data_IF_984021256841
#
_entry.id   IF_984021256841
#
_cell.length_a   1.000
_cell.length_b   1.000
_cell.length_c   1.000
_cell.angle_alpha   90.00
_cell.angle_beta   90.00
_cell.angle_gamma   90.00
#
_symmetry.space_group_name_H-M   'P 1'
#
loop_
_entity.id
_entity.type
_entity.pdbx_description
1 polymer ?
#
# COMPACT_ATOMS: atom_id res chain seq x y z
N UNK A 1 -30.13 20.48 54.44
CA UNK A 1 -30.00 20.23 53.25
C UNK A 1 -30.16 18.95 53.04
N UNK A 2 -31.18 18.55 52.05
CA UNK A 2 -31.43 16.56 52.12
C UNK A 2 -30.16 16.19 51.07
N UNK A 3 -29.32 15.19 52.06
CA UNK A 3 -27.60 14.80 50.86
C UNK A 3 -28.07 13.63 50.07
N UNK A 4 -28.67 13.93 48.68
CA UNK A 4 -28.83 13.38 48.11
C UNK A 4 -27.85 12.36 47.36
N UNK A 5 -27.73 10.82 47.16
CA UNK A 5 -26.42 10.39 46.89
C UNK A 5 -26.32 10.71 45.22
N UNK A 6 -24.82 10.82 45.28
CA UNK A 6 -24.05 11.85 43.68
C UNK A 6 -25.06 11.38 42.40
N UNK A 7 -25.44 10.00 42.43
CA UNK A 7 -26.41 9.31 41.06
C UNK A 7 -27.19 10.08 40.55
N UNK A 8 -28.15 10.89 41.67
CA UNK A 8 -29.50 11.72 41.27
C UNK A 8 -28.75 13.01 40.80
N UNK A 9 -27.42 13.22 41.09
CA UNK A 9 -26.99 14.69 40.55
C UNK A 9 -26.50 14.70 39.48
N UNK A 10 -25.36 13.60 39.27
CA UNK A 10 -24.01 13.32 38.52
C UNK A 10 -23.16 14.64 38.06
N UNK A 11 -23.26 15.32 38.92
CA UNK A 11 -22.54 16.62 38.22
C UNK A 11 -21.31 16.45 39.15
N UNK A 12 -20.38 17.08 38.40
CA UNK A 12 -18.84 16.75 38.92
C UNK A 12 -18.13 18.47 38.54
N UNK A 13 -17.72 18.59 39.41
CA UNK A 13 -16.51 20.49 39.50
C UNK A 13 -15.34 20.09 39.43
N UNK A 14 -14.83 20.20 38.32
CA UNK A 14 -13.36 20.43 37.85
C UNK A 14 -12.45 20.93 39.17
N UNK A 15 -11.53 20.30 39.77
CA UNK A 15 -11.04 20.40 40.91
C UNK A 15 -9.42 21.69 40.86
N UNK A 16 -9.45 22.16 39.81
CA UNK A 16 -8.27 23.23 38.91
C UNK A 16 -9.31 24.05 37.96
N UNK A 17 -9.59 25.32 37.93
CA UNK A 17 -9.63 25.98 37.07
C UNK A 17 -9.15 26.34 35.52
N UNK A 18 -10.03 25.91 34.53
CA UNK A 18 -9.25 25.82 33.48
C UNK A 18 -8.54 27.60 32.93
N UNK A 19 -7.25 26.92 32.68
CA UNK A 19 -6.35 28.11 32.32
C UNK A 19 -5.67 28.32 31.08
N UNK A 20 -5.96 29.30 30.38
CA UNK A 20 -5.81 29.21 29.21
C UNK A 20 -5.06 30.49 28.68
N UNK A 21 -3.79 30.10 28.21
CA UNK A 21 -2.73 31.72 28.34
C UNK A 21 -3.22 32.62 26.92
N UNK A 22 -3.79 31.92 25.73
CA UNK A 22 -4.63 32.91 25.07
C UNK A 22 -5.58 32.21 24.76
N UNK A 23 -6.64 33.24 24.84
CA UNK A 23 -8.03 32.97 24.35
C UNK A 23 -8.23 32.71 22.86
N UNK A 24 -7.23 33.50 22.04
CA UNK A 24 -8.00 33.41 20.58
C UNK A 24 -7.04 32.05 19.88
N UNK A 25 -6.15 31.58 20.65
CA UNK A 25 -5.71 30.18 20.55
C UNK A 25 -6.57 29.17 20.12
N UNK A 26 -7.41 28.79 19.21
CA UNK A 26 -8.71 27.42 19.80
C UNK A 26 -8.20 26.33 19.75
N UNK A 27 -6.82 25.63 19.54
CA UNK A 27 -6.30 25.09 19.28
C UNK A 27 -6.08 24.36 21.47
N UNK A 28 -5.15 25.90 21.92
CA UNK A 28 -4.90 25.09 23.42
C UNK A 28 -6.30 25.44 24.10
N UNK A 29 -7.31 26.10 23.46
CA UNK A 29 -8.20 26.14 24.79
C UNK A 29 -9.36 25.01 24.36
N UNK A 30 -9.47 24.39 22.95
CA UNK A 30 -9.91 22.85 22.65
C UNK A 30 -9.68 22.31 23.56
N UNK A 31 -7.81 22.21 23.80
CA UNK A 31 -7.36 21.06 24.49
C UNK A 31 -7.50 20.99 26.02
N UNK A 32 -7.83 22.15 26.54
CA UNK A 32 -8.23 22.39 27.71
C UNK A 32 -9.61 22.04 28.19
N UNK A 33 -10.71 22.21 27.26
CA UNK A 33 -11.69 21.90 27.77
C UNK A 33 -12.06 20.32 27.94
N UNK A 34 -11.33 19.52 26.46
CA UNK A 34 -11.25 18.62 26.69
C UNK A 34 -10.68 17.73 27.55
N UNK A 35 -9.43 18.23 28.16
CA UNK A 35 -8.58 17.52 29.36
C UNK A 35 -9.64 17.81 30.58
N UNK A 36 -10.52 18.68 30.40
CA UNK A 36 -11.37 19.04 32.09
C UNK A 36 -12.50 18.29 31.63
N UNK A 37 -12.75 17.96 30.55
CA UNK A 37 -14.38 16.88 30.29
C UNK A 37 -13.55 15.42 30.43
N UNK A 38 -11.98 15.47 30.01
CA UNK A 38 -11.84 13.87 30.18
C UNK A 38 -11.85 13.56 31.73
N UNK A 39 -11.10 14.29 32.76
CA UNK A 39 -11.27 14.14 34.02
C UNK A 39 -12.32 14.02 34.51
N UNK A 40 -13.41 14.86 34.44
CA UNK A 40 -15.21 14.87 34.51
C UNK A 40 -15.61 13.32 34.68
N UNK A 41 -15.26 12.65 33.18
CA UNK A 41 -15.35 11.69 32.42
C UNK A 41 -14.83 10.34 33.32
N UNK A 42 -14.07 10.64 33.66
CA UNK A 42 -12.95 9.26 34.50
C UNK A 42 -13.75 9.18 36.09
N UNK A 43 -13.65 10.44 36.74
CA UNK A 43 -14.38 10.41 37.74
C UNK A 43 -15.51 9.84 38.09
N UNK A 44 -16.49 10.42 37.02
CA UNK A 44 -17.76 9.81 37.15
C UNK A 44 -18.07 8.79 36.66
N UNK A 45 -16.89 8.02 35.64
CA UNK A 45 -17.23 6.47 35.72
C UNK A 45 -16.72 5.74 37.04
N UNK A 46 -16.21 6.42 37.68
CA UNK A 46 -15.53 5.54 39.07
C UNK A 46 -17.28 5.84 40.29
N UNK A 47 -17.53 7.04 40.47
CA UNK A 47 -18.50 6.78 41.29
C UNK A 47 -19.90 6.03 40.61
N UNK A 48 -20.46 6.10 39.11
CA UNK A 48 -21.06 4.71 38.66
C UNK A 48 -20.77 3.84 39.27
N UNK A 49 -19.79 3.55 38.77
CA UNK A 49 -19.29 1.66 39.42
C UNK A 49 -19.40 1.68 40.51
N UNK A 50 -19.50 2.74 41.87
CA UNK A 50 -19.24 2.78 43.33
C UNK A 50 -20.73 2.42 43.59
N UNK A 51 -21.57 3.09 42.72
CA UNK A 51 -23.19 2.79 42.82
C UNK A 51 -23.69 1.49 42.48
N UNK A 52 -22.88 0.61 41.64
CA UNK A 52 -23.10 -0.71 41.06
C UNK A 52 -24.14 -0.27 40.05
N UNK A 53 -23.86 0.30 39.28
CA UNK A 53 -24.57 0.55 38.48
C UNK A 53 -23.77 0.46 37.25
N UNK A 54 -24.20 0.10 35.51
CA UNK A 54 -23.55 0.06 34.69
C UNK A 54 -23.26 1.05 33.59
N UNK A 55 -21.97 1.13 33.55
CA UNK A 55 -21.26 2.64 32.96
C UNK A 55 -21.69 2.45 31.59
N UNK A 56 -20.87 1.00 31.08
CA UNK A 56 -20.31 1.28 29.18
C UNK A 56 -21.97 0.83 28.72
N UNK A 57 -22.08 1.14 27.58
CA UNK A 57 -23.25 1.12 26.61
C UNK A 57 -23.05 -1.11 25.84
N UNK A 58 -23.54 -2.05 26.00
CA UNK A 58 -23.26 -2.96 25.27
C UNK A 58 -23.40 -2.57 23.79
N UNK A 59 -22.38 -3.57 22.52
CA UNK A 59 -22.24 -3.28 21.77
C UNK A 59 -23.66 -4.17 20.96
N UNK A 60 -24.79 -4.74 21.58
CA UNK A 60 -26.23 -5.36 21.37
C UNK A 60 -27.06 -4.62 21.95
N UNK A 61 -27.01 -3.34 22.12
CA UNK A 61 -28.22 -2.75 22.58
C UNK A 61 -28.37 -1.32 21.73
N UNK A 62 -29.31 -2.06 20.56
CA UNK A 62 -29.88 -0.85 19.69
C UNK A 62 -31.36 -0.03 19.89
N UNK A 63 -30.52 1.23 20.26
CA UNK A 63 -31.58 2.06 20.91
C UNK A 63 -31.16 3.29 20.08
N UNK A 64 -32.30 4.33 20.11
CA UNK A 64 -32.04 5.60 19.28
C UNK A 64 -30.91 6.31 19.77
N UNK A 65 -30.24 6.44 18.72
CA UNK A 65 -28.88 7.58 18.84
C UNK A 65 -28.99 9.07 18.48
N UNK A 66 -28.87 9.86 19.18
CA UNK A 66 -28.56 11.42 18.93
C UNK A 66 -28.21 11.71 17.18
N UNK A 67 -27.98 11.18 16.45
CA UNK A 67 -27.53 11.15 14.80
C UNK A 67 -27.63 9.57 14.15
N UNK A 68 -28.41 9.47 13.20
CA UNK A 68 -28.83 8.72 12.61
C UNK A 68 -27.77 7.90 11.91
N UNK A 69 -27.38 6.63 11.79
CA UNK A 69 -26.52 5.91 10.66
C UNK A 69 -25.98 6.12 9.73
N UNK A 70 -27.33 6.92 9.05
CA UNK A 70 -27.38 7.27 7.18
C UNK A 70 -26.21 8.55 7.77
N UNK A 71 -26.37 9.18 8.27
CA UNK A 71 -25.53 10.47 8.76
C UNK A 71 -24.07 9.97 9.44
N UNK A 72 -23.80 9.37 10.07
CA UNK A 72 -22.44 8.73 10.39
C UNK A 72 -22.09 8.02 9.61
N UNK A 73 -22.78 7.15 8.24
CA UNK A 73 -22.12 6.55 7.38
C UNK A 73 -21.43 7.42 6.30
N UNK A 74 -22.43 8.54 6.35
CA UNK A 74 -21.65 9.60 5.51
C UNK A 74 -20.34 10.51 5.83
N UNK A 75 -20.16 10.47 7.02
CA UNK A 75 -18.94 11.23 8.31
C UNK A 75 -17.76 10.15 7.51
N UNK A 76 -18.42 8.88 7.85
CA UNK A 76 -17.11 7.65 7.55
C UNK A 76 -16.22 7.64 6.32
N UNK A 77 -17.28 7.45 5.41
CA UNK A 77 -16.99 8.07 4.32
C UNK A 77 -16.31 8.86 3.53
N UNK A 78 -16.53 10.21 4.46
CA UNK A 78 -15.84 11.26 3.95
C UNK A 78 -14.08 10.63 4.67
N UNK A 79 -14.09 10.73 5.94
CA UNK A 79 -13.07 10.14 6.56
C UNK A 79 -12.14 9.61 5.66
N UNK A 80 -12.70 8.37 5.22
CA UNK A 80 -11.76 7.29 4.14
C UNK A 80 -11.26 8.11 3.08
N UNK A 81 -12.36 8.77 2.18
CA UNK A 81 -11.68 9.58 1.00
C UNK A 81 -11.11 10.33 1.40
N UNK A 82 -10.66 10.77 2.49
CA UNK A 82 -9.57 12.14 3.00
C UNK A 82 -8.45 11.17 3.44
N UNK A 83 -8.42 9.96 4.26
CA UNK A 83 -7.30 9.45 4.07
C UNK A 83 -6.71 8.97 2.56
N UNK A 84 -7.74 8.25 2.18
CA UNK A 84 -7.57 7.52 0.00
C UNK A 84 -6.51 8.73 -0.46
N UNK A 85 -7.18 10.38 -0.19
CA UNK A 85 -6.62 11.14 -0.78
C UNK A 85 -5.08 11.46 -0.76
N UNK A 86 -4.99 11.79 0.96
CA UNK A 86 -3.87 11.94 1.17
C UNK A 86 -2.62 10.25 0.80
N UNK A 87 -3.30 9.28 0.75
CA UNK A 87 -2.16 8.56 0.53
C UNK A 87 -1.96 8.36 -1.05
N UNK A 88 -2.80 8.74 -2.04
CA UNK A 88 -2.75 8.71 -3.26
C UNK A 88 -1.63 9.90 -3.70
N UNK A 89 -1.96 10.77 -2.98
CA UNK A 89 -0.53 12.34 -3.33
C UNK A 89 0.54 11.72 -2.99
N UNK A 90 0.79 10.89 -1.62
CA UNK A 90 2.01 10.76 -1.34
C UNK A 90 2.54 9.17 -1.79
N UNK A 91 1.36 8.48 -2.72
CA UNK A 91 2.29 7.50 -3.84
C UNK A 91 2.31 8.29 -5.21
N UNK A 92 1.78 9.29 -5.69
CA UNK A 92 1.97 10.20 -6.60
C UNK A 92 3.25 10.92 -6.66
N UNK A 93 3.76 11.63 -5.05
CA UNK A 93 4.94 11.72 -5.22
C UNK A 93 6.47 11.04 -5.53
N UNK A 94 5.91 9.79 -4.48
CA UNK A 94 6.57 8.67 -4.49
C UNK A 94 7.05 8.33 -5.81
N UNK A 95 5.75 8.06 -6.98
CA UNK A 95 6.00 7.62 -8.28
C UNK A 95 7.04 8.74 -9.10
N UNK A 96 7.04 9.95 -8.92
CA UNK A 96 7.34 10.88 -9.46
C UNK A 96 8.95 10.92 -9.59
N UNK A 97 8.96 10.57 -7.73
CA UNK A 97 10.63 10.34 -7.08
C UNK A 97 11.61 9.28 -7.68
N UNK A 98 10.59 8.09 -7.91
CA UNK A 98 10.93 7.11 -8.77
C UNK A 98 11.45 7.23 -10.32
N UNK A 99 10.41 7.95 -11.09
CA UNK A 99 10.31 8.22 -12.43
C UNK A 99 11.64 9.09 -12.44
N UNK A 100 12.28 10.45 -11.63
CA UNK A 100 13.01 10.93 -11.53
C UNK A 100 14.55 10.34 -11.32
N UNK A 101 14.38 9.26 -10.51
CA UNK A 101 15.79 8.50 -10.14
C UNK A 101 15.72 7.63 -10.88
N UNK A 102 14.85 7.04 -11.26
CA UNK A 102 14.80 5.13 -12.03
C UNK A 102 16.21 5.28 -12.95
N UNK A 103 16.29 6.00 -13.74
CA UNK A 103 17.70 5.82 -14.60
C UNK A 103 19.30 5.85 -13.70
N UNK A 104 19.23 6.76 -12.70
CA UNK A 104 20.24 6.88 -12.21
C UNK A 104 20.81 5.97 -11.13
N UNK A 105 19.42 5.13 -10.30
CA UNK A 105 19.54 4.21 -9.92
C UNK A 105 19.79 2.91 -10.36
N UNK A 106 19.60 2.75 -11.78
CA UNK A 106 19.77 1.58 -12.38
C UNK A 106 21.45 1.86 -12.76
N UNK A 107 22.21 2.72 -13.49
CA UNK A 107 23.18 2.55 -13.84
C UNK A 107 24.19 2.39 -12.42
N UNK A 108 24.22 3.10 -11.14
CA UNK A 108 24.31 2.71 -10.14
C UNK A 108 24.78 1.11 -9.87
N UNK A 109 23.28 0.68 -9.77
CA UNK A 109 22.94 -0.55 -9.62
C UNK A 109 23.71 -1.38 -10.65
N UNK A 110 24.21 -1.49 -11.81
CA UNK A 110 24.92 -1.67 -12.85
C UNK A 110 26.60 -1.69 -12.29
N UNK A 111 26.75 -0.60 -11.80
CA UNK A 111 28.13 -0.22 -11.41
C UNK A 111 28.64 -0.93 -10.29
N UNK A 112 27.79 -1.15 -9.26
CA UNK A 112 27.57 -1.52 -7.99
C UNK A 112 27.81 -2.98 -7.70
N UNK A 113 27.42 -3.84 -8.78
CA UNK A 113 27.47 -5.30 -9.24
C UNK A 113 28.67 -5.19 -10.29
N UNK A 114 29.49 -3.91 -10.88
CA UNK A 114 30.72 -4.62 -11.70
C UNK A 114 31.74 -4.64 -10.74
N UNK A 115 31.42 -3.29 -9.81
CA UNK A 115 32.26 -3.38 -8.54
C UNK A 115 32.86 -4.38 -7.53
N UNK A 116 31.55 -4.94 -7.32
CA UNK A 116 31.50 -6.42 -6.24
C UNK A 116 31.60 -7.44 -6.96
N UNK A 117 31.38 -7.69 -7.94
CA UNK A 117 32.28 -8.65 -8.61
C UNK A 117 33.92 -8.59 -9.17
N UNK A 118 34.66 -7.70 -9.77
CA UNK A 118 35.66 -7.02 -9.61
C UNK A 118 36.44 -7.03 -8.03
N UNK A 119 35.73 -6.86 -6.96
CA UNK A 119 36.39 -6.82 -5.65
C UNK A 119 36.31 -8.47 -5.09
N UNK A 120 35.30 -9.41 -5.55
CA UNK A 120 35.56 -11.07 -5.23
C UNK A 120 36.18 -11.47 -6.54
N UNK A 121 36.55 -11.38 -7.41
CA UNK A 121 37.79 -11.09 -8.77
C UNK A 121 39.12 -11.24 -8.37
N UNK A 122 39.36 -10.20 -7.24
CA UNK A 122 40.50 -9.88 -6.57
C UNK A 122 40.63 -10.30 -4.98
N UNK A 123 39.79 -10.62 -4.66
CA UNK A 123 39.73 -11.73 -3.55
C UNK A 123 40.39 -13.05 -3.43
N UNK A 124 39.54 -13.68 -5.05
CA UNK A 124 39.52 -14.98 -5.55
C UNK A 124 41.55 -14.75 -6.03
N UNK A 125 41.62 -14.41 -6.76
CA UNK A 125 43.25 -13.23 -6.99
C UNK A 125 44.57 -13.74 -6.00
N UNK A 126 43.78 -12.96 -4.66
CA UNK A 126 44.72 -13.44 -4.09
C UNK A 126 44.60 -14.28 -3.06
N UNK A 127 43.91 -15.27 -2.59
CA UNK A 127 43.61 -16.64 -2.51
C UNK A 127 44.48 -17.72 -3.38
N UNK A 128 44.67 -17.38 -4.68
CA UNK A 128 44.80 -17.92 -5.59
C UNK A 128 46.76 -17.45 -5.57
N UNK A 129 47.20 -16.60 -5.35
CA UNK A 129 48.47 -16.21 -5.54
C UNK A 129 48.92 -16.81 -4.01
N UNK A 130 48.55 -16.68 -2.86
CA UNK A 130 48.66 -17.25 -1.41
C UNK A 130 48.66 -18.89 -1.25
N UNK A 131 47.79 -19.31 -2.21
CA UNK A 131 48.52 -20.95 -2.89
C UNK A 131 49.55 -21.55 -3.64
N UNK A 132 49.82 -20.69 -4.16
CA UNK A 132 51.05 -21.02 -5.49
C UNK A 132 51.95 -20.73 -4.50
N UNK A 133 52.10 -20.17 -3.47
CA UNK A 133 53.37 -20.22 -2.82
C UNK A 133 53.42 -20.96 -1.93
N UNK A 134 52.37 -21.98 -2.04
CA UNK A 134 52.72 -23.08 -0.87
C UNK A 134 52.37 -24.46 -1.88
N UNK A 135 53.59 -24.90 -2.58
CA UNK A 135 53.14 -25.90 -3.59
C UNK A 135 53.51 -27.16 -3.01
N UNK A 136 52.20 -27.86 -3.42
CA UNK A 136 52.76 -29.65 -3.39
C UNK A 136 52.47 -29.91 -1.95
N UNK A 137 51.76 -30.39 -0.88
CA UNK A 137 50.96 -31.64 -1.31
C UNK A 137 49.91 -31.73 0.11
N UNK A 138 48.96 -32.52 -0.58
CA UNK A 138 47.67 -32.53 0.13
C UNK A 138 46.12 -31.53 -0.41
N UNK A 139 45.35 -31.99 0.10
CA UNK A 139 44.37 -30.87 0.06
C UNK A 139 43.22 -30.53 -0.83
N UNK A 140 42.98 -31.78 -1.67
CA UNK A 140 41.14 -31.71 -2.24
C UNK A 140 40.46 -31.51 -1.19
N UNK A 141 40.70 -32.09 0.04
CA UNK A 141 39.77 -31.89 1.49
C UNK A 141 39.98 -30.78 2.08
N UNK A 142 40.56 -30.17 2.35
CA UNK A 142 40.74 -28.45 2.83
C UNK A 142 39.92 -27.46 1.81
N UNK A 143 39.62 -27.73 0.49
CA UNK A 143 38.76 -27.11 -0.36
C UNK A 143 37.29 -27.20 -0.13
N UNK A 144 36.93 -28.50 0.38
CA UNK A 144 35.58 -28.59 0.85
C UNK A 144 35.25 -27.89 2.30
N UNK A 145 36.20 -27.96 3.28
CA UNK A 145 36.40 -27.21 4.58
C UNK A 145 36.55 -26.44 4.76
N UNK A 146 37.11 -24.95 3.99
CA UNK A 146 37.54 -23.77 3.94
C UNK A 146 36.17 -23.18 3.10
N UNK A 147 35.74 -23.97 2.06
CA UNK A 147 34.75 -23.35 1.21
C UNK A 147 33.07 -23.78 2.10
N UNK A 148 33.35 -24.32 3.03
CA UNK A 148 32.03 -24.47 3.82
C UNK A 148 32.28 -24.14 4.93
N UNK A 149 33.20 -23.42 5.60
CA UNK A 149 33.51 -22.56 6.61
C UNK A 149 33.43 -21.05 6.08
N UNK A 150 33.72 -20.73 4.94
CA UNK A 150 33.27 -19.25 4.58
C UNK A 150 31.87 -19.31 3.90
N UNK A 151 31.04 -19.87 3.71
CA UNK A 151 29.76 -19.84 3.48
C UNK A 151 28.69 -20.76 4.74
N UNK A 152 29.43 -21.20 5.58
CA UNK A 152 28.33 -21.45 6.58
C UNK A 152 28.33 -19.86 7.41
N UNK A 153 28.98 -18.60 7.67
CA UNK A 153 28.79 -17.84 7.92
C UNK A 153 27.56 -16.84 7.07
N UNK A 154 26.98 -17.61 5.90
CA UNK A 154 26.29 -16.71 5.20
C UNK A 154 24.84 -17.67 4.69
N UNK A 155 25.41 -18.72 4.84
CA UNK A 155 24.17 -20.18 5.18
C UNK A 155 23.20 -19.54 6.60
N UNK A 156 23.85 -19.45 7.42
CA UNK A 156 22.86 -19.82 8.60
C UNK A 156 21.47 -19.10 8.55
N UNK A 157 21.18 -18.01 7.58
CA UNK A 157 20.09 -17.57 7.64
C UNK A 157 19.07 -17.60 6.14
N UNK A 158 19.52 -18.85 5.75
CA UNK A 158 19.12 -19.07 4.25
C UNK A 158 18.87 -20.38 3.58
N UNK A 159 18.69 -21.36 4.80
CA UNK A 159 18.09 -22.62 4.37
C UNK A 159 16.13 -22.85 4.83
N UNK A 160 15.68 -21.84 4.25
CA UNK A 160 13.99 -21.80 4.35
C UNK A 160 14.14 -21.78 3.00
N UNK A 161 13.75 -22.30 2.51
CA UNK A 161 12.54 -22.99 1.12
C UNK A 161 12.54 -22.17 -0.33
N UNK A 162 13.34 -22.30 -1.35
CA UNK A 162 13.30 -22.16 -2.20
C UNK A 162 13.07 -23.11 -4.07
N UNK A 163 11.99 -24.01 -3.69
CA UNK A 163 11.97 -24.63 -4.80
C UNK A 163 11.87 -23.80 -5.54
N UNK A 164 12.02 -23.84 -7.24
CA UNK A 164 11.58 -22.95 -8.32
C UNK A 164 10.47 -22.02 -8.51
N UNK A 165 10.51 -21.11 -8.12
CA UNK A 165 9.24 -20.21 -8.20
C UNK A 165 8.52 -20.92 -9.67
N UNK A 166 7.08 -21.19 -9.69
CA UNK A 166 6.52 -22.15 -10.38
C UNK A 166 6.08 -21.37 -11.75
N UNK A 167 6.39 -20.09 -11.78
CA UNK A 167 6.31 -18.85 -12.95
C UNK A 167 7.51 -18.89 -13.34
N UNK A 168 8.53 -19.21 -13.29
CA UNK A 168 9.51 -19.58 -14.01
C UNK A 168 9.84 -21.01 -14.86
N UNK A 169 9.16 -21.88 -13.62
CA UNK A 169 9.18 -23.48 -14.61
C UNK A 169 8.35 -23.42 -15.80
N UNK A 170 7.27 -22.51 -15.81
CA UNK A 170 6.15 -22.39 -16.80
C UNK A 170 6.43 -21.85 -17.49
N UNK A 171 7.67 -20.71 -17.51
CA UNK A 171 8.22 -19.95 -18.53
C UNK A 171 9.72 -20.59 -19.21
N UNK A 172 10.22 -20.85 -18.29
CA UNK A 172 11.51 -22.22 -18.54
C UNK A 172 11.14 -23.54 -19.97
N UNK A 173 9.55 -23.84 -19.41
CA UNK A 173 9.46 -24.94 -20.60
C UNK A 173 8.70 -24.23 -21.13
N UNK A 174 8.13 -22.73 -21.16
CA UNK A 174 7.64 -22.16 -22.66
C UNK A 174 8.76 -21.62 -23.23
N UNK A 175 9.86 -20.89 -22.84
CA UNK A 175 10.80 -20.36 -24.08
C UNK A 175 12.32 -20.69 -23.51
N UNK A 176 12.45 -21.89 -22.89
CA UNK A 176 13.61 -22.54 -23.00
C UNK A 176 14.79 -21.89 -21.87
N UNK A 177 15.55 -22.14 -21.38
CA UNK A 177 17.01 -21.99 -20.76
C UNK A 177 17.99 -21.28 -21.82
N UNK A 178 17.83 -19.78 -22.01
CA UNK A 178 18.88 -19.47 -22.54
C UNK A 178 19.83 -20.04 -24.11
N UNK A 179 19.14 -20.01 -25.71
CA UNK A 179 19.19 -20.17 -26.50
C UNK A 179 18.38 -19.69 -27.79
N UNK A 180 18.25 -20.12 -28.97
CA UNK A 180 17.36 -19.92 -30.46
C UNK A 180 16.11 -19.46 -30.52
N UNK A 181 14.98 -19.62 -29.27
CA UNK A 181 14.24 -19.26 -28.92
C UNK A 181 14.13 -17.28 -28.40
N UNK A 182 15.45 -16.53 -28.57
CA UNK A 182 15.26 -15.30 -27.95
C UNK A 182 14.52 -14.45 -28.18
N UNK A 183 14.03 -14.30 -30.10
CA UNK A 183 13.35 -13.94 -31.22
C UNK A 183 11.87 -14.60 -31.11
N UNK A 184 11.83 -15.34 -30.21
CA UNK A 184 10.29 -15.78 -29.94
C UNK A 184 9.38 -14.62 -29.97
N UNK A 185 9.21 -13.48 -29.83
CA UNK A 185 8.65 -12.94 -28.77
C UNK A 185 8.98 -11.64 -30.24
N UNK A 186 9.45 -11.01 -31.00
CA UNK A 186 9.89 -10.10 -32.14
C UNK A 186 9.08 -9.97 -32.74
N UNK A 187 8.03 -8.83 -33.52
CA UNK A 187 6.98 -8.87 -34.12
C UNK A 187 7.92 -9.17 -35.10
N UNK A 188 7.62 -10.29 -36.20
CA UNK A 188 7.43 -9.86 -37.43
C UNK A 188 6.57 -9.07 -38.31
N UNK A 189 7.61 -8.98 -39.45
CA UNK A 189 6.29 -7.86 -40.62
C UNK A 189 4.71 -8.28 -40.68
N UNK A 190 4.47 -9.72 -40.75
CA UNK A 190 3.47 -10.12 -40.72
C UNK A 190 2.85 -9.76 -39.34
N UNK A 191 3.09 -10.36 -38.28
CA UNK A 191 2.60 -10.35 -36.93
C UNK A 191 2.07 -8.51 -36.27
N UNK A 192 3.00 -7.66 -36.83
CA UNK A 192 2.88 -6.01 -37.10
C UNK A 192 1.70 -6.03 -38.04
N UNK A 193 1.24 -6.42 -38.80
CA UNK A 193 0.07 -6.10 -39.88
C UNK A 193 -1.56 -6.61 -38.96
N UNK A 194 -1.30 -7.51 -38.64
CA UNK A 194 -2.91 -8.65 -38.68
C UNK A 194 -3.74 -7.94 -37.47
N UNK A 195 -4.34 -7.29 -38.16
CA UNK A 195 -5.73 -6.26 -37.11
C UNK A 195 -6.73 -7.15 -36.93
N UNK A 196 -6.98 -8.87 -37.61
CA UNK A 196 -8.10 -9.18 -37.36
C UNK A 196 -8.29 -10.35 -35.57
N UNK A 197 -7.41 -9.69 -35.20
CA UNK A 197 -7.42 -10.31 -33.54
C UNK A 197 -8.29 -8.94 -32.86
N UNK A 198 -8.30 -8.19 -33.40
CA UNK A 198 -8.32 -6.58 -32.76
C UNK A 198 -10.36 -6.37 -32.84
N UNK A 199 -10.88 -7.03 -31.80
CA UNK A 199 -12.10 -6.56 -32.51
C UNK A 199 -12.42 -5.82 -31.04
N UNK A 200 -12.92 -4.33 -31.90
CA UNK A 200 -12.93 -3.03 -31.53
C UNK A 200 -14.84 -3.40 -30.58
N UNK A 201 -14.96 -4.40 -30.84
CA UNK A 201 -16.38 -4.20 -30.09
C UNK A 201 -16.58 -4.92 -28.84
N UNK A 202 -15.80 -5.95 -28.39
CA UNK A 202 -15.62 -6.20 -27.23
C UNK A 202 -14.94 -5.92 -25.76
N UNK A 203 -14.48 -4.91 -26.07
CA UNK A 203 -13.75 -3.91 -24.88
C UNK A 203 -14.74 -3.34 -23.93
N UNK A 204 -16.01 -3.35 -24.04
CA UNK A 204 -17.03 -2.72 -23.40
C UNK A 204 -18.35 -3.13 -23.01
N UNK A 205 -18.29 -4.72 -23.54
CA UNK A 205 -19.38 -5.59 -22.54
C UNK A 205 -19.15 -6.37 -21.71
N UNK A 206 -18.16 -6.43 -20.79
CA UNK A 206 -17.77 -7.30 -19.52
C UNK A 206 -18.74 -6.53 -18.19
N UNK A 207 -19.19 -5.29 -18.57
CA UNK A 207 -19.86 -5.02 -16.80
C UNK A 207 -21.09 -4.54 -16.63
N UNK A 208 -22.02 -4.36 -18.11
CA UNK A 208 -23.23 -3.99 -18.04
C UNK A 208 -24.38 -4.50 -18.35
N UNK A 209 -24.09 -5.98 -17.85
CA UNK A 209 -25.09 -7.30 -18.41
C UNK A 209 -26.04 -7.66 -16.66
N UNK A 210 -25.59 -6.80 -15.91
CA UNK A 210 -26.26 -6.64 -14.69
C UNK A 210 -26.62 -5.72 -13.92
N UNK A 211 -28.16 -4.80 -15.05
CA UNK A 211 -29.07 -4.27 -14.31
C UNK A 211 -29.05 -3.00 -15.42
N UNK A 212 -30.33 -3.63 -15.99
CA UNK A 212 -31.25 -2.85 -16.92
C UNK A 212 -32.68 -3.07 -16.61
N UNK A 213 -33.31 -3.08 -15.46
CA UNK A 213 -34.55 -3.06 -15.38
C UNK A 213 -34.73 -1.58 -15.21
N UNK A 214 -34.51 -0.60 -16.14
CA UNK A 214 -34.98 0.78 -15.49
C UNK A 214 -35.34 1.58 -17.06
N UNK A 215 -36.38 1.36 -17.23
CA UNK A 215 -36.93 2.90 -18.71
C UNK A 215 -36.17 3.81 -18.35
N UNK A 216 -35.67 4.27 -19.12
CA UNK A 216 -34.85 5.89 -19.13
C UNK A 216 -34.99 6.44 -20.70
N UNK A 217 -35.65 7.45 -20.74
CA UNK A 217 -36.77 8.48 -21.97
C UNK A 217 -35.16 8.68 -22.85
N UNK A 218 -35.59 8.17 -23.93
CA UNK A 218 -34.61 8.60 -25.29
C UNK A 218 -34.37 10.20 -25.15
N UNK A 219 -32.94 10.79 -24.86
CA UNK A 219 -32.62 12.36 -24.78
C UNK A 219 -31.92 11.79 -26.39
N UNK A 220 -32.18 12.60 -27.60
CA UNK A 220 -31.92 12.83 -28.82
C UNK A 220 -30.04 13.04 -28.61
N UNK A 221 -29.08 12.15 -28.91
CA UNK A 221 -27.74 12.65 -28.96
C UNK A 221 -27.66 13.58 -30.06
N UNK A 222 -27.01 14.62 -29.50
CA UNK A 222 -26.64 15.81 -30.95
C UNK A 222 -25.14 15.10 -31.67
N UNK A 223 -26.07 15.36 -32.92
CA UNK A 223 -24.65 14.56 -33.67
C UNK A 223 -23.33 15.32 -33.40
N UNK A 224 -22.62 14.30 -33.97
CA UNK A 224 -20.96 14.72 -34.15
C UNK A 224 -20.72 16.17 -34.82
N UNK A 225 -19.12 16.30 -34.61
CA UNK A 225 -18.82 18.05 -35.42
C UNK A 225 -18.94 18.11 -36.81
N UNK A 226 -18.50 16.37 -36.82
CA UNK A 226 -18.34 16.95 -38.24
C UNK A 226 -20.01 16.98 -39.48
N UNK A 227 -21.02 15.84 -38.75
CA UNK A 227 -22.34 16.46 -39.32
C UNK A 227 -22.56 17.42 -39.19
N UNK A 228 -22.88 18.35 -37.84
CA UNK A 228 -22.69 19.79 -37.48
C UNK A 228 -22.53 20.66 -38.93
N UNK A 229 -20.95 20.54 -39.12
CA UNK A 229 -20.31 21.20 -40.33
C UNK A 229 -21.53 20.81 -41.55
N UNK A 230 -21.48 19.46 -41.99
CA UNK A 230 -22.02 19.30 -43.42
C UNK A 230 -23.80 20.05 -43.44
N UNK A 231 -24.03 19.91 -42.26
CA UNK A 231 -25.49 20.18 -42.23
C UNK A 231 -26.07 21.72 -42.09
N UNK A 232 -24.39 22.96 -41.86
CA UNK A 232 -24.60 24.10 -42.53
C UNK A 232 -24.39 24.72 -43.49
N UNK A 233 -23.82 23.81 -44.40
CA UNK A 233 -23.66 23.81 -46.00
C UNK A 233 -24.92 23.37 -46.45
N UNK A 234 -25.66 23.09 -45.81
CA UNK A 234 -27.27 22.52 -46.40
C UNK A 234 -28.59 23.59 -45.90
N UNK A 235 -29.04 24.25 -47.06
CA UNK A 235 -29.83 25.11 -46.82
C UNK A 235 -30.54 24.76 -45.73
#
# INVERSE_FOLDING_TARGET
MIEAPWIETQVITSSEPASIKDINNDIERELAFYKQALEGAIEGRKNVITSGVPFSRPDDYFAEMIKSDVHMTRIRQKLVNEEQSIKASEEARRLRELKKFGKKVQVEKIQERQKKKKEDLEKIKVMKKKRKGIEDTALDDDFEIALEQAAADDRSRKRQNTGKNGKRVSKDTRYGFGGKKRHAKSNTADSSGDLSQFDSTNGKSGWKASMANKKRKFTKKRPGKAKRKSARNKK
#
